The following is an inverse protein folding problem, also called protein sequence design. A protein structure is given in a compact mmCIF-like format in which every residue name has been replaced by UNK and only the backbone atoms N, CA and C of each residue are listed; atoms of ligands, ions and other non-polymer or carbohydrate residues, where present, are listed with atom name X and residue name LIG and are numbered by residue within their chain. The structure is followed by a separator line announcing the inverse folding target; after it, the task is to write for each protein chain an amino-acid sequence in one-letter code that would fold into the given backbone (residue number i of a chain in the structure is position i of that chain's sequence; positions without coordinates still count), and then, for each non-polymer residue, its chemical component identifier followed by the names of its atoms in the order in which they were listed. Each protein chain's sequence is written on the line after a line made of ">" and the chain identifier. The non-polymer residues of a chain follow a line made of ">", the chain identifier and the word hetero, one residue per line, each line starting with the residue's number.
data_IF_022840875635
#
_entry.id   IF_022840875635
#
_cell.length_a   1.000
_cell.length_b   1.000
_cell.length_c   1.000
_cell.angle_alpha   90.00
_cell.angle_beta   90.00
_cell.angle_gamma   90.00
#
_symmetry.space_group_name_H-M   'P 1'
#
loop_
_entity.id
_entity.type
_entity.pdbx_description
1 polymer ?
#
# COMPACT_ATOMS: atom_id res chain seq x y z
N UNK A 1 57.71 -56.46 -3.41
CA UNK A 1 57.51 -55.45 -2.39
C UNK A 1 56.21 -54.46 -3.35
N UNK A 2 55.03 -54.60 -3.07
CA UNK A 2 54.13 -54.00 -3.71
C UNK A 2 53.53 -53.09 -2.76
N UNK A 3 53.63 -51.18 -3.37
CA UNK A 3 53.17 -50.50 -2.43
C UNK A 3 51.52 -50.31 -2.84
N UNK A 4 50.22 -50.94 -2.03
CA UNK A 4 49.02 -49.98 -2.09
C UNK A 4 48.59 -48.92 -1.98
N UNK A 5 48.62 -47.52 -2.89
CA UNK A 5 48.22 -46.34 -2.33
C UNK A 5 46.89 -46.44 -2.00
N UNK A 6 45.83 -45.93 -1.33
CA UNK A 6 44.55 -46.05 -1.25
C UNK A 6 44.43 -44.27 -1.37
N UNK A 7 43.68 -44.15 -2.36
CA UNK A 7 42.95 -42.86 -2.55
C UNK A 7 41.76 -42.33 -2.46
N UNK A 8 41.45 -41.82 -1.20
CA UNK A 8 40.54 -41.38 -0.13
C UNK A 8 39.63 -39.99 -1.21
N UNK A 9 38.42 -40.46 -1.97
CA UNK A 9 37.51 -39.36 -2.47
C UNK A 9 36.89 -39.11 -1.78
N UNK A 10 37.19 -37.53 -1.27
CA UNK A 10 36.27 -36.64 -0.45
C UNK A 10 35.10 -36.16 -1.28
N UNK A 11 34.12 -36.86 -0.95
CA UNK A 11 33.04 -36.30 -1.60
C UNK A 11 32.74 -35.21 -0.97
N UNK A 12 32.27 -33.84 -1.84
CA UNK A 12 32.19 -32.50 -1.07
C UNK A 12 30.24 -32.74 -1.99
N UNK A 13 29.80 -33.14 -0.92
CA UNK A 13 28.14 -32.57 -0.80
C UNK A 13 27.69 -31.28 -1.24
N UNK A 14 28.25 -30.52 -2.65
CA UNK A 14 26.96 -29.23 -2.29
C UNK A 14 25.51 -29.26 -1.78
N UNK A 15 25.40 -28.38 -0.79
CA UNK A 15 23.99 -28.79 -0.37
C UNK A 15 23.42 -27.34 -1.14
N UNK A 16 22.55 -27.54 -2.37
CA UNK A 16 22.11 -26.75 -3.16
C UNK A 16 20.82 -26.50 -1.86
N UNK A 17 21.10 -25.33 -1.48
CA UNK A 17 20.30 -24.17 -1.40
C UNK A 17 18.99 -24.06 -2.03
N UNK A 18 18.35 -24.69 -2.25
CA UNK A 18 16.72 -24.89 -2.86
C UNK A 18 16.52 -23.54 -2.31
N UNK A 19 16.43 -22.46 -3.65
CA UNK A 19 16.08 -21.26 -3.63
C UNK A 19 14.55 -21.29 -3.83
N UNK A 20 13.78 -21.19 -2.43
CA UNK A 20 12.42 -20.77 -2.43
C UNK A 20 11.77 -20.42 -3.87
N UNK A 21 10.46 -20.59 -3.99
CA UNK A 21 9.97 -19.77 -5.16
C UNK A 21 9.59 -18.22 -4.07
N UNK A 22 10.23 -16.86 -5.01
CA UNK A 22 9.86 -15.69 -4.32
C UNK A 22 8.70 -15.51 -3.66
N UNK A 23 8.68 -14.16 -2.90
CA UNK A 23 7.01 -14.15 -2.10
C UNK A 23 6.86 -13.60 -3.37
N UNK A 24 5.48 -13.03 -4.09
CA UNK A 24 4.87 -12.20 -4.85
C UNK A 24 4.36 -11.90 -3.82
N UNK A 25 4.76 -9.97 -4.23
CA UNK A 25 4.79 -9.23 -3.55
C UNK A 25 3.36 -7.87 -4.61
N UNK A 26 1.51 -8.08 -4.56
CA UNK A 26 1.58 -7.34 -5.16
C UNK A 26 1.25 -5.23 -4.67
N UNK A 27 2.04 -4.57 -5.82
CA UNK A 27 1.47 -3.40 -4.99
C UNK A 27 0.66 -2.45 -6.55
N UNK A 28 0.56 -1.38 -6.52
CA UNK A 28 -0.44 -0.50 -7.13
C UNK A 28 0.30 1.36 -6.50
N UNK A 29 1.50 1.62 -7.36
CA UNK A 29 2.27 2.01 -6.92
C UNK A 29 1.76 3.76 -7.16
N UNK A 30 0.27 4.20 -6.69
CA UNK A 30 -0.38 5.48 -6.69
C UNK A 30 -0.86 6.02 -5.17
N UNK A 31 0.45 5.66 -4.17
CA UNK A 31 0.28 6.18 -2.89
C UNK A 31 1.44 6.73 -2.29
N UNK A 32 1.37 7.68 -2.99
CA UNK A 32 2.95 8.32 -1.98
C UNK A 32 2.69 8.82 -0.33
N UNK A 33 3.70 9.02 0.38
CA UNK A 33 4.77 8.14 0.16
C UNK A 33 4.70 6.77 0.57
N UNK A 34 3.89 5.84 0.66
CA UNK A 34 3.49 4.32 0.91
C UNK A 34 4.36 3.41 -0.14
N UNK A 35 3.50 3.83 -1.48
CA UNK A 35 4.38 3.54 -3.04
C UNK A 35 3.95 4.58 -4.04
N UNK A 36 4.69 4.69 -4.73
CA UNK A 36 4.97 4.80 -6.22
C UNK A 36 5.97 4.57 -6.78
N UNK A 37 5.56 4.85 -8.28
CA UNK A 37 6.67 4.35 -9.23
C UNK A 37 7.45 5.81 -9.64
N UNK A 38 8.81 5.36 -9.82
CA UNK A 38 9.66 6.64 -10.47
C UNK A 38 9.77 6.08 -11.54
N UNK A 39 9.38 5.25 -12.62
CA UNK A 39 9.44 5.22 -13.67
C UNK A 39 10.25 3.50 -14.32
N UNK A 40 11.18 3.48 -13.25
CA UNK A 40 11.99 2.44 -13.46
C UNK A 40 11.31 1.22 -12.07
N UNK A 41 11.07 1.58 -10.88
CA UNK A 41 10.57 0.66 -10.01
C UNK A 41 9.47 1.44 -9.44
N UNK A 42 9.23 0.04 -8.11
CA UNK A 42 8.31 0.92 -7.43
C UNK A 42 8.84 1.51 -6.00
N UNK A 43 8.65 2.05 -5.58
CA UNK A 43 9.02 3.17 -4.11
C UNK A 43 8.18 3.13 -3.23
N UNK A 44 9.31 3.65 -1.52
CA UNK A 44 7.93 3.97 -0.65
C UNK A 44 8.27 2.91 0.56
N UNK A 45 7.13 3.52 1.62
CA UNK A 45 7.59 2.38 2.87
C UNK A 45 7.36 1.42 2.47
N UNK A 46 6.18 1.10 1.65
CA UNK A 46 5.31 -0.48 1.27
C UNK A 46 6.83 -1.52 0.70
N UNK A 47 7.38 -1.12 -0.14
CA UNK A 47 7.68 -2.29 -0.94
C UNK A 47 9.05 -2.30 0.14
N UNK A 48 9.55 -1.12 0.70
CA UNK A 48 10.58 -1.41 1.74
C UNK A 48 10.63 -1.96 3.04
N UNK A 49 9.35 -1.83 3.20
CA UNK A 49 9.04 -3.14 4.71
C UNK A 49 8.97 -4.62 3.63
N UNK A 50 8.19 -4.76 2.93
CA UNK A 50 7.82 -6.12 2.75
C UNK A 50 9.38 -6.95 2.42
N UNK A 51 10.06 -5.79 1.05
CA UNK A 51 11.78 -6.71 1.19
C UNK A 51 12.23 -6.84 2.35
N UNK A 52 12.59 -5.86 3.48
CA UNK A 52 13.32 -6.36 4.88
C UNK A 52 12.54 -7.49 5.44
N UNK A 53 11.04 -7.09 5.86
CA UNK A 53 10.47 -8.30 6.29
C UNK A 53 10.47 -9.59 5.73
N UNK A 54 10.49 -9.94 4.56
CA UNK A 54 10.90 -11.23 3.90
C UNK A 54 12.19 -11.81 3.72
N UNK A 55 12.98 -11.26 3.56
CA UNK A 55 14.42 -11.16 3.52
C UNK A 55 15.07 -11.58 4.95
N UNK A 56 14.45 -11.01 5.86
CA UNK A 56 14.73 -11.24 7.50
C UNK A 56 14.20 -13.20 7.72
N UNK A 57 13.60 -13.03 7.22
CA UNK A 57 12.79 -14.86 6.73
C UNK A 57 13.55 -15.34 5.98
N UNK A 58 14.52 -14.91 5.43
CA UNK A 58 14.99 -16.07 4.12
C UNK A 58 14.61 -15.87 2.85
N UNK A 59 13.51 -14.87 2.64
CA UNK A 59 12.57 -14.75 1.24
C UNK A 59 13.44 -13.93 0.25
N UNK A 60 13.64 -14.37 -0.79
CA UNK A 60 13.58 -13.11 -1.93
C UNK A 60 11.96 -12.76 -2.24
N UNK A 61 12.00 -11.44 -2.31
CA UNK A 61 10.46 -10.59 -2.91
C UNK A 61 10.61 -10.59 -4.29
N UNK A 62 9.45 -10.75 -5.15
CA UNK A 62 8.74 -10.22 -6.59
C UNK A 62 8.22 -9.36 -6.21
N UNK A 63 7.91 -8.27 -6.71
CA UNK A 63 7.34 -6.97 -6.92
C UNK A 63 6.39 -6.98 -8.20
N UNK A 64 5.31 -7.37 -7.86
CA UNK A 64 4.25 -7.23 -8.81
C UNK A 64 3.28 -6.14 -9.41
N UNK A 65 3.05 -5.21 -9.99
CA UNK A 65 2.50 -4.29 -10.44
C UNK A 65 0.95 -4.39 -11.71
N UNK A 66 -0.15 -4.11 -10.84
CA UNK A 66 -1.46 -5.19 -11.91
C UNK A 66 -2.60 -3.89 -12.10
N UNK A 67 -2.09 -2.48 -12.94
CA UNK A 67 -2.63 -1.70 -13.22
C UNK A 67 -3.71 -1.31 -12.83
N UNK A 68 -4.67 -1.83 -11.65
CA UNK A 68 -5.18 -0.85 -10.27
C UNK A 68 -5.48 -1.84 -8.86
N UNK A 69 -6.11 -1.48 -7.73
CA UNK A 69 -5.72 -1.66 -6.75
C UNK A 69 -6.63 -3.31 -6.26
N UNK A 70 -7.73 -2.90 -7.43
CA UNK A 70 -8.92 -3.89 -7.10
C UNK A 70 -7.85 -4.91 -7.25
N UNK A 71 -7.41 -5.23 -8.72
CA UNK A 71 -6.92 -6.59 -9.34
C UNK A 71 -5.54 -7.17 -8.12
N UNK A 72 -4.92 -6.16 -7.61
CA UNK A 72 -4.31 -6.56 -6.74
C UNK A 72 -4.95 -7.79 -5.40
N UNK A 73 -6.06 -6.97 -5.17
CA UNK A 73 -7.03 -7.74 -4.48
C UNK A 73 -7.51 -9.30 -4.70
N UNK A 74 -8.48 -9.12 -5.97
CA UNK A 74 -8.63 -10.25 -6.09
C UNK A 74 -7.80 -11.29 -6.62
N UNK A 75 -6.47 -10.87 -7.17
CA UNK A 75 -5.06 -11.60 -7.26
C UNK A 75 -4.60 -12.55 -5.72
N UNK A 76 -4.63 -11.43 -5.13
CA UNK A 76 -4.03 -12.10 -3.76
C UNK A 76 -5.22 -12.93 -3.08
N UNK A 77 -6.56 -13.18 -3.41
CA UNK A 77 -7.53 -13.45 -2.70
C UNK A 77 -7.65 -15.03 -3.36
N UNK A 78 -7.10 -14.98 -4.42
CA UNK A 78 -6.98 -16.06 -5.98
C UNK A 78 -5.59 -17.03 -5.56
N UNK A 79 -4.61 -16.39 -4.49
CA UNK A 79 -3.29 -16.87 -4.24
C UNK A 79 -2.58 -17.01 -5.57
N UNK A 80 -2.68 -15.77 -6.37
CA UNK A 80 -1.69 -15.74 -7.45
C UNK A 80 -0.63 -14.47 -6.99
N UNK A 81 -1.19 -13.75 -6.11
CA UNK A 81 0.04 -13.64 -5.21
C UNK A 81 -0.32 -13.49 -3.96
N UNK A 82 0.92 -13.31 -3.38
CA UNK A 82 1.28 -14.14 -1.35
C UNK A 82 0.77 -12.69 -1.01
N UNK A 83 0.97 -11.60 -1.06
CA UNK A 83 1.70 -10.56 0.10
C UNK A 83 0.63 -9.36 -0.78
N UNK A 84 0.10 -8.49 0.03
CA UNK A 84 -0.53 -6.85 -0.02
C UNK A 84 -0.15 -6.12 0.94
N UNK A 85 -0.06 -4.98 1.12
CA UNK A 85 -0.09 -4.03 2.38
C UNK A 85 -1.67 -3.50 1.92
N UNK A 86 -2.31 -3.68 3.22
CA UNK A 86 -3.52 -3.29 2.93
C UNK A 86 -4.46 -2.81 4.49
N UNK A 87 -5.12 -1.89 4.38
CA UNK A 87 -6.60 -2.06 5.43
C UNK A 87 -7.03 -3.03 5.51
N UNK A 88 -7.45 -3.88 7.40
CA UNK A 88 -8.35 -4.93 7.28
C UNK A 88 -9.86 -4.40 7.10
N UNK A 89 -10.49 -5.78 6.72
CA UNK A 89 -12.11 -5.26 6.41
C UNK A 89 -12.76 -7.06 6.75
N UNK A 90 -14.11 -6.86 6.95
CA UNK A 90 -14.38 -8.50 7.06
C UNK A 90 -14.56 -9.25 5.40
N UNK A 91 -14.67 -8.38 4.65
CA UNK A 91 -14.39 -8.80 3.28
C UNK A 91 -12.72 -9.41 2.70
N UNK A 92 -12.38 -9.01 3.28
CA UNK A 92 -10.71 -9.25 3.11
C UNK A 92 -9.89 -10.45 4.40
N UNK A 93 -10.99 -10.15 5.22
CA UNK A 93 -10.48 -11.55 6.16
C UNK A 93 -10.41 -12.46 5.89
N UNK A 94 -11.86 -12.90 5.26
CA UNK A 94 -12.02 -14.11 4.25
C UNK A 94 -11.23 -14.70 3.54
N UNK A 95 -10.42 -13.88 3.15
CA UNK A 95 -9.28 -14.20 1.79
C UNK A 95 -8.03 -14.03 2.11
N UNK A 96 -7.42 -13.21 3.18
CA UNK A 96 -6.59 -12.85 3.79
C UNK A 96 -6.39 -13.20 4.86
N UNK A 97 -5.02 -13.35 5.45
CA UNK A 97 -4.54 -13.01 7.05
C UNK A 97 -4.09 -11.58 7.30
N UNK A 98 -4.41 -11.27 7.94
CA UNK A 98 -3.92 -9.92 8.52
C UNK A 98 -2.18 -10.10 9.82
N UNK A 99 -1.75 -9.38 9.28
CA UNK A 99 -0.43 -9.18 10.85
C UNK A 99 -1.24 -8.28 11.55
N UNK A 100 -1.37 -8.79 13.00
CA UNK A 100 -1.80 -8.24 14.60
C UNK A 100 -1.17 -6.69 14.56
N UNK A 101 0.27 -6.42 14.38
CA UNK A 101 1.11 -5.64 14.20
C UNK A 101 0.84 -4.91 13.36
N UNK A 102 0.70 -3.41 13.49
CA UNK A 102 0.45 -2.50 12.08
C UNK A 102 1.96 -2.09 11.32
N UNK A 103 1.77 -2.03 10.19
CA UNK A 103 3.30 -1.17 9.46
C UNK A 103 3.03 0.21 9.62
N UNK A 104 1.90 0.75 9.39
CA UNK A 104 1.69 2.35 9.42
C UNK A 104 0.25 2.42 9.81
N UNK A 105 0.28 3.82 10.66
CA UNK A 105 -1.53 4.50 11.16
C UNK A 105 -1.94 5.80 10.15
N UNK A 106 -3.08 5.40 8.78
CA UNK A 106 -3.23 6.40 8.67
C UNK A 106 -4.48 7.17 8.65
N UNK A 107 -4.37 8.74 8.60
CA UNK A 107 -5.86 9.51 8.43
C UNK A 107 -6.70 9.16 7.52
N UNK A 108 -7.82 8.95 7.25
CA UNK A 108 -8.08 8.85 6.12
C UNK A 108 -9.38 10.05 6.01
N UNK A 109 -8.93 11.35 4.51
CA UNK A 109 -9.64 12.54 4.82
C UNK A 109 -10.36 12.72 3.62
N UNK A 110 -11.00 14.14 3.97
CA UNK A 110 -12.19 14.59 3.07
C UNK A 110 -11.45 15.54 2.74
N UNK A 111 -11.20 15.64 1.19
CA UNK A 111 -10.48 16.60 0.24
C UNK A 111 -11.66 17.30 -0.40
N UNK A 112 -11.55 18.74 -0.53
CA UNK A 112 -12.41 19.50 -1.05
C UNK A 112 -12.02 20.96 -1.96
N UNK A 113 -12.79 22.06 -2.58
CA UNK A 113 -12.09 22.81 -3.35
C UNK A 113 -12.99 24.10 -2.23
N UNK A 114 -12.28 25.03 -1.63
CA UNK A 114 -12.48 25.84 -0.90
C UNK A 114 -13.49 27.13 -1.88
N UNK A 115 -13.60 27.14 -2.82
CA UNK A 115 -14.10 27.69 -3.42
C UNK A 115 -16.08 27.16 -3.78
N UNK A 116 -15.98 25.76 -3.67
CA UNK A 116 -17.01 25.02 -3.58
C UNK A 116 -16.94 24.01 -1.75
N UNK A 117 -17.27 24.97 -0.87
CA UNK A 117 -17.01 24.15 0.52
C UNK A 117 -18.00 22.85 0.41
N UNK A 118 -17.66 21.52 1.03
CA UNK A 118 -18.54 20.74 0.96
C UNK A 118 -19.24 21.07 3.15
N UNK A 119 -20.18 20.87 3.91
CA UNK A 119 -20.21 20.57 4.96
C UNK A 119 -20.21 19.11 5.59
N UNK A 120 -19.53 18.91 6.39
CA UNK A 120 -18.96 17.97 7.09
C UNK A 120 -18.76 17.70 8.52
N UNK A 121 -19.42 16.84 9.31
CA UNK A 121 -19.33 16.77 10.54
C UNK A 121 -19.39 15.10 10.51
N UNK A 122 -20.13 14.41 10.09
CA UNK A 122 -20.24 12.79 10.03
C UNK A 122 -20.24 12.48 8.66
N UNK A 123 -20.46 11.51 8.30
CA UNK A 123 -20.52 10.58 6.87
C UNK A 123 -21.56 10.79 5.94
N UNK A 124 -22.48 10.83 6.71
CA UNK A 124 -24.22 11.22 6.17
C UNK A 124 -24.15 12.37 5.18
N UNK A 125 -23.38 13.34 5.64
CA UNK A 125 -23.15 14.91 5.22
C UNK A 125 -22.98 14.74 3.86
N UNK A 126 -22.12 13.75 3.54
CA UNK A 126 -21.31 13.74 2.09
C UNK A 126 -22.33 12.98 1.57
N UNK A 127 -23.46 12.57 1.61
CA UNK A 127 -24.43 12.24 0.51
C UNK A 127 -25.37 12.97 -0.11
N UNK A 128 -25.31 14.08 0.15
CA UNK A 128 -26.19 15.40 -1.02
C UNK A 128 -24.22 15.97 -2.19
N UNK A 129 -23.25 15.42 -1.93
CA UNK A 129 -21.84 15.50 -2.58
C UNK A 129 -22.15 14.24 -3.77
N UNK A 130 -21.32 14.66 -4.85
CA UNK A 130 -20.47 13.76 -5.93
C UNK A 130 -19.38 13.68 -5.23
N UNK A 131 -18.77 12.28 -4.80
CA UNK A 131 -17.42 11.96 -4.34
C UNK A 131 -16.66 10.83 -5.37
N UNK A 132 -15.56 11.05 -4.86
CA UNK A 132 -14.48 10.46 -5.85
C UNK A 132 -13.35 9.62 -4.78
N UNK A 133 -13.43 8.45 -5.36
CA UNK A 133 -12.77 7.10 -4.88
C UNK A 133 -11.61 6.37 -5.74
N UNK A 134 -10.80 5.66 -4.60
CA UNK A 134 -9.89 4.41 -5.94
C UNK A 134 -11.21 3.28 -6.09
N UNK A 135 -10.58 2.47 -7.45
CA UNK A 135 -11.19 0.87 -7.40
C UNK A 135 -10.35 0.56 -6.56
N UNK A 136 -10.88 -0.34 -5.34
CA UNK A 136 -11.04 -1.14 -4.28
C UNK A 136 -10.39 -0.66 -2.63
N UNK A 137 -10.56 0.86 -2.78
CA UNK A 137 -10.60 1.28 -1.56
C UNK A 137 -12.07 1.13 -0.47
N UNK A 138 -11.70 0.43 0.69
CA UNK A 138 -12.55 0.66 1.86
C UNK A 138 -11.59 1.05 3.06
N UNK A 139 -12.64 1.65 3.61
CA UNK A 139 -12.49 2.67 4.58
C UNK A 139 -13.28 1.69 6.06
N UNK A 140 -13.62 0.53 6.04
CA UNK A 140 -14.71 -0.11 6.93
C UNK A 140 -15.93 -0.22 6.85
N UNK A 141 -16.26 -1.14 7.71
CA UNK A 141 -17.59 -1.46 7.71
C UNK A 141 -18.98 0.00 7.47
N UNK A 142 -18.81 0.68 8.03
CA UNK A 142 -19.50 1.77 7.89
C UNK A 142 -19.61 2.74 6.86
N UNK A 143 -18.12 2.78 6.58
CA UNK A 143 -18.15 4.00 5.27
C UNK A 143 -18.07 3.25 4.07
N UNK A 144 -18.07 1.46 3.46
CA UNK A 144 -18.68 0.97 3.20
C UNK A 144 -19.82 0.71 2.61
N UNK A 145 -20.78 0.34 4.11
CA UNK A 145 -22.18 0.73 3.58
C UNK A 145 -22.58 2.24 3.11
N UNK A 146 -21.90 3.16 3.54
CA UNK A 146 -22.19 4.32 3.18
C UNK A 146 -21.88 4.76 1.39
N UNK A 147 -21.13 4.25 0.75
CA UNK A 147 -20.68 4.04 -0.29
C UNK A 147 -21.34 2.98 -1.35
N UNK A 148 -21.92 1.91 -0.89
CA UNK A 148 -23.15 1.06 -1.43
C UNK A 148 -24.27 1.57 -1.63
N UNK A 149 -24.51 2.86 -0.56
CA UNK A 149 -25.91 3.29 -0.72
C UNK A 149 -26.24 4.69 -1.47
N UNK A 150 -24.86 5.03 -2.21
CA UNK A 150 -24.79 6.54 -2.90
C UNK A 150 -24.18 6.16 -3.96
N UNK A 151 -24.84 6.27 -4.89
CA UNK A 151 -24.35 6.52 -6.33
C UNK A 151 -23.67 7.42 -7.15
N UNK A 152 -23.77 8.21 -6.45
CA UNK A 152 -23.10 9.48 -6.83
C UNK A 152 -21.57 9.44 -6.36
N UNK A 153 -21.13 8.46 -5.97
CA UNK A 153 -19.56 8.93 -5.49
C UNK A 153 -18.69 7.81 -6.60
N UNK A 154 -17.85 8.45 -7.25
CA UNK A 154 -17.06 7.54 -8.68
C UNK A 154 -16.14 7.06 -7.92
N UNK A 155 -15.44 5.96 -8.54
CA UNK A 155 -14.46 5.16 -8.67
C UNK A 155 -13.87 5.54 -9.84
N UNK A 156 -12.22 5.61 -9.48
CA UNK A 156 -11.26 6.13 -10.78
C UNK A 156 -9.87 5.14 -10.35
N UNK A 157 -9.20 4.80 -10.88
CA UNK A 157 -7.64 4.17 -10.94
C UNK A 157 -6.29 5.00 -9.97
N UNK A 158 -6.60 6.37 -10.43
CA UNK A 158 -5.54 7.28 -9.76
C UNK A 158 -6.02 8.18 -9.05
N UNK A 159 -5.33 8.45 -7.83
CA UNK A 159 -5.21 9.88 -7.86
C UNK A 159 -5.40 11.52 -7.88
N UNK A 160 -4.68 10.99 -9.37
CA UNK A 160 -4.13 12.25 -9.83
C UNK A 160 -5.59 12.34 -10.82
N UNK A 161 -6.54 11.13 -11.25
CA UNK A 161 -7.78 11.62 -11.92
C UNK A 161 -8.50 11.96 -10.73
N UNK A 162 -9.22 11.53 -9.60
CA UNK A 162 -9.89 12.18 -8.14
C UNK A 162 -9.58 13.51 -8.49
N UNK A 163 -8.39 14.01 -7.68
CA UNK A 163 -7.94 15.32 -7.65
C UNK A 163 -8.28 16.10 -9.10
N UNK A 164 -7.86 15.82 -10.26
CA UNK A 164 -8.36 16.70 -11.26
C UNK A 164 -9.45 16.49 -11.54
N UNK A 165 -10.83 15.56 -11.52
CA UNK A 165 -12.23 16.27 -11.45
C UNK A 165 -12.53 17.20 -10.37
N UNK A 166 -11.85 17.32 -9.12
CA UNK A 166 -12.33 17.88 -7.91
C UNK A 166 -11.85 19.45 -8.29
N UNK A 167 -10.45 19.53 -8.96
CA UNK A 167 -10.18 21.33 -9.47
C UNK A 167 -11.27 21.91 -10.62
N UNK A 168 -11.29 20.34 -11.21
CA UNK A 168 -12.85 21.14 -12.42
C UNK A 168 -14.44 20.86 -11.71
N UNK A 169 -14.35 21.26 -10.70
CA UNK A 169 -15.66 20.77 -10.20
C UNK A 169 -16.72 20.03 -10.90
N UNK A 170 -16.07 18.77 -11.29
CA UNK A 170 -17.14 17.49 -11.98
C UNK A 170 -17.16 16.43 -10.84
N UNK A 171 -16.52 16.46 -9.69
CA UNK A 171 -16.84 16.12 -8.45
C UNK A 171 -16.81 17.11 -7.06
N UNK A 172 -17.18 16.95 -5.60
CA UNK A 172 -17.21 18.03 -4.71
C UNK A 172 -16.88 17.68 -3.45
N UNK A 173 -15.83 16.39 -3.81
CA UNK A 173 -14.97 15.57 -2.39
C UNK A 173 -14.04 15.07 -3.14
N UNK A 174 -13.20 14.40 -2.66
CA UNK A 174 -12.15 12.88 -2.44
C UNK A 174 -11.91 12.77 -1.37
N UNK A 175 -11.66 11.29 -1.25
CA UNK A 175 -11.41 10.73 0.43
C UNK A 175 -10.64 9.75 -0.23
N UNK A 176 -9.37 10.27 0.94
CA UNK A 176 -7.94 9.63 0.20
C UNK A 176 -7.20 9.91 1.65
N UNK A 177 -6.29 9.07 2.09
CA UNK A 177 -5.54 9.09 2.90
C UNK A 177 -4.51 10.09 3.02
N UNK A 178 -4.83 11.03 4.16
CA UNK A 178 -4.43 12.61 4.69
C UNK A 178 -3.13 13.24 4.19
N UNK A 179 -1.90 12.01 3.89
CA UNK A 179 -0.73 11.96 3.75
C UNK A 179 -0.30 12.12 2.19
N UNK A 180 -0.97 11.05 1.46
CA UNK A 180 -1.15 10.87 0.54
C UNK A 180 -1.15 11.99 -0.48
N UNK A 181 -3.20 12.13 0.11
CA UNK A 181 -4.07 13.52 -0.70
C UNK A 181 -2.64 15.04 -0.53
N UNK A 182 -2.21 15.11 0.77
CA UNK A 182 -1.89 16.81 0.79
C UNK A 182 -0.26 16.97 -0.10
N UNK A 183 0.59 15.44 -0.32
CA UNK A 183 1.46 15.67 -1.11
C UNK A 183 1.18 15.31 -2.50
N UNK A 184 -0.11 15.17 -2.83
CA UNK A 184 -0.62 15.33 -4.27
C UNK A 184 -1.08 16.53 -4.67
N UNK A 185 -1.87 17.57 -3.45
CA UNK A 185 -2.02 19.02 -3.84
C UNK A 185 -0.54 19.86 -4.10
N UNK A 186 0.04 19.50 -2.94
CA UNK A 186 1.62 20.61 -3.19
C UNK A 186 2.12 20.33 -4.88
N UNK A 187 1.53 19.32 -5.42
CA UNK A 187 2.30 19.06 -6.45
C UNK A 187 1.30 19.13 -7.92
N UNK A 188 0.61 19.49 -7.42
CA UNK A 188 -0.87 19.26 -8.50
C UNK A 188 -0.81 20.36 -9.10
N UNK A 189 -0.75 20.52 -10.61
CA UNK A 189 -1.27 21.88 -10.75
C UNK A 189 -3.19 22.53 -10.92
N UNK A 190 -2.93 23.48 -10.33
CA UNK A 190 -4.55 23.69 -10.07
C UNK A 190 -5.38 23.53 -9.04
N UNK A 191 -3.95 22.83 -8.17
CA UNK A 191 -4.47 22.38 -6.42
C UNK A 191 -4.99 23.46 -5.78
N UNK A 192 -4.08 24.78 -6.10
CA UNK A 192 -4.09 26.09 -5.15
C UNK A 192 -4.98 26.30 -4.17
N UNK A 193 -6.48 25.46 -4.40
CA UNK A 193 -7.50 25.90 -3.92
C UNK A 193 -8.17 24.35 -3.08
N UNK A 194 -7.42 23.46 -3.46
CA UNK A 194 -7.70 22.08 -2.74
C UNK A 194 -7.77 22.38 -1.05
N UNK A 195 -8.04 21.62 -0.44
CA UNK A 195 -8.44 21.41 1.01
C UNK A 195 -8.69 20.50 1.75
N UNK A 196 -7.92 19.91 2.89
CA UNK A 196 -8.66 19.32 3.44
C UNK A 196 -9.17 19.12 4.69
N UNK A 197 -10.10 18.42 4.62
CA UNK A 197 -11.02 19.20 6.54
C UNK A 197 -9.92 18.72 7.23
N UNK A 198 -10.02 18.85 8.46
CA UNK A 198 -9.63 18.88 9.62
C UNK A 198 -9.40 18.40 10.47
N UNK A 199 -10.93 17.35 10.32
CA UNK A 199 -11.24 16.10 10.87
C UNK A 199 -11.01 14.85 10.05
N UNK A 200 -10.74 13.92 10.62
CA UNK A 200 -10.38 12.64 9.73
C UNK A 200 -11.43 11.93 9.53
N UNK A 201 -12.16 11.58 8.37
CA UNK A 201 -13.43 10.42 8.42
C UNK A 201 -13.03 9.20 9.14
N UNK A 202 -12.11 8.77 9.05
CA UNK A 202 -11.89 7.47 9.63
C UNK A 202 -10.38 7.37 9.84
N UNK A 203 -9.63 6.53 11.20
CA UNK A 203 -8.32 6.22 11.32
C UNK A 203 -8.18 4.73 10.82
N UNK A 204 -7.30 4.38 10.24
CA UNK A 204 -7.19 2.90 10.35
C UNK A 204 -5.51 2.55 10.36
N UNK A 205 -5.54 1.49 9.95
CA UNK A 205 -4.18 1.13 10.06
C UNK A 205 -3.68 -0.26 8.78
N UNK A 206 -2.84 0.21 7.80
CA UNK A 206 -2.02 -0.39 7.03
C UNK A 206 -1.20 -1.77 7.58
N UNK A 207 -1.32 -3.03 7.13
CA UNK A 207 -1.25 -4.29 7.68
C UNK A 207 -0.88 -5.08 6.41
N UNK A 208 0.35 -5.86 6.79
CA UNK A 208 0.91 -7.10 6.54
C UNK A 208 -0.41 -7.77 5.71
N UNK A 209 -0.80 -8.62 4.75
CA UNK A 209 -1.74 -8.85 4.47
C UNK A 209 -1.70 -10.15 3.76
N UNK A 210 -1.50 -11.50 3.84
CA UNK A 210 -0.88 -12.56 3.95
C UNK A 210 -2.61 -13.52 2.81
N UNK A 211 -2.12 -13.96 1.59
CA UNK A 211 -3.13 -14.47 1.18
C UNK A 211 -3.08 -15.77 1.77
N UNK A 212 -4.43 -16.30 2.09
CA UNK A 212 -4.80 -17.41 3.04
C UNK A 212 -4.48 -18.97 1.76
N UNK A 213 -4.27 -18.56 0.83
CA UNK A 213 -4.04 -19.80 -0.15
C UNK A 213 -2.15 -19.84 -0.41
N UNK A 214 -1.90 -18.71 0.11
CA UNK A 214 -0.20 -18.90 -0.14
C UNK A 214 0.56 -19.34 1.64
N UNK A 215 1.40 -20.14 1.21
CA UNK A 215 1.96 -20.89 2.41
C UNK A 215 2.27 -20.09 3.67
N UNK A 216 3.32 -19.03 3.42
CA UNK A 216 2.79 -18.04 4.13
C UNK A 216 2.28 -17.65 5.00
N UNK A 217 0.64 -17.72 4.72
CA UNK A 217 -0.17 -17.44 5.83
C UNK A 217 -0.09 -18.28 7.22
N UNK A 218 0.67 -19.55 6.91
CA UNK A 218 1.04 -20.12 8.40
C UNK A 218 2.37 -19.42 9.06
N UNK A 219 2.70 -18.37 8.77
CA UNK A 219 3.73 -17.97 9.42
C UNK A 219 3.52 -17.05 9.67
N UNK A 220 2.17 -16.17 10.49
CA UNK A 220 1.72 -14.77 10.54
C UNK A 220 2.53 -14.53 12.17
N UNK A 221 2.32 -15.51 13.20
CA UNK A 221 3.55 -15.35 14.14
C UNK A 221 4.93 -14.61 13.74
N UNK A 222 5.73 -15.26 13.14
CA UNK A 222 6.96 -14.64 12.50
C UNK A 222 6.21 -12.98 12.03
N UNK A 223 6.20 -12.85 10.87
CA UNK A 223 5.18 -11.64 10.76
C UNK A 223 5.60 -10.83 11.58
N UNK A 224 4.45 -11.13 12.42
CA UNK A 224 4.47 -10.32 13.46
C UNK A 224 5.28 -10.21 14.64
N UNK A 225 5.75 -10.83 14.86
CA UNK A 225 7.43 -10.81 15.56
C UNK A 225 8.25 -9.84 14.73
N UNK A 226 8.69 -10.09 13.38
CA UNK A 226 9.40 -9.50 12.49
C UNK A 226 9.31 -7.73 12.44
N UNK A 227 7.16 -7.37 12.28
CA UNK A 227 7.28 -6.58 12.81
C UNK A 227 7.30 -5.68 13.76
N UNK A 228 7.06 -6.15 14.60
CA UNK A 228 7.37 -5.29 16.38
C UNK A 228 8.59 -5.32 16.46
N UNK A 229 9.63 -6.08 16.21
CA UNK A 229 11.28 -6.18 15.97
C UNK A 229 11.54 -4.36 15.27
N UNK A 230 10.87 -4.43 14.22
CA UNK A 230 11.09 -3.42 12.90
C UNK A 230 10.42 -2.28 14.22
N UNK A 231 9.43 -2.14 14.20
CA UNK A 231 8.70 -1.11 15.38
C UNK A 231 9.51 -0.50 16.30
N UNK A 232 9.68 -1.19 17.33
CA UNK A 232 10.74 -1.02 18.10
C UNK A 232 11.99 -0.27 18.63
N UNK A 233 12.37 -0.76 16.65
CA UNK A 233 13.63 -0.46 16.37
C UNK A 233 13.79 1.25 15.83
N UNK A 234 12.37 1.52 15.29
CA UNK A 234 11.98 2.81 14.74
C UNK A 234 12.36 2.90 13.03
N UNK A 235 12.14 1.66 12.78
CA UNK A 235 13.04 1.74 11.13
C UNK A 235 12.08 2.01 10.16
N UNK A 236 10.58 1.47 10.69
CA UNK A 236 9.42 1.81 9.57
C UNK A 236 9.34 3.76 9.58
N UNK A 237 9.45 3.85 10.89
CA UNK A 237 9.38 4.97 10.91
C UNK A 237 10.35 6.11 10.18
N UNK A 238 11.31 5.85 10.33
CA UNK A 238 12.27 6.42 9.39
C UNK A 238 12.18 6.10 8.03
N UNK A 239 12.35 4.55 7.48
CA UNK A 239 11.64 4.97 6.07
C UNK A 239 10.74 5.64 5.34
N UNK A 240 9.57 5.87 6.16
CA UNK A 240 8.50 6.96 5.81
C UNK A 240 8.54 7.93 5.97
N UNK A 241 9.99 8.30 6.92
CA UNK A 241 10.31 9.26 6.21
C UNK A 241 11.13 10.22 5.66
N UNK A 242 11.75 8.83 5.30
CA UNK A 242 13.04 8.75 3.85
C UNK A 242 12.22 8.68 2.44
N UNK A 243 11.29 8.24 2.77
CA UNK A 243 9.63 8.30 1.35
C UNK A 243 9.14 9.18 0.94
N UNK A 244 8.90 10.18 2.34
CA UNK A 244 8.48 11.33 2.01
C UNK A 244 8.98 12.31 1.36
N UNK A 245 10.67 12.23 1.94
CA UNK A 245 11.96 13.36 1.24
C UNK A 245 11.81 12.37 0.05
N UNK A 246 12.47 11.78 -0.42
CA UNK A 246 12.47 10.94 -1.66
C UNK A 246 11.37 11.31 -2.24
N UNK A 247 10.02 10.96 -2.22
CA UNK A 247 9.31 11.45 -3.34
C UNK A 247 9.10 13.06 -3.73
N UNK A 248 8.68 13.99 -2.50
CA UNK A 248 9.17 15.20 -2.67
C UNK A 248 10.63 15.82 -3.63
N UNK A 249 11.64 15.00 -3.61
CA UNK A 249 12.71 15.23 -4.25
C UNK A 249 12.47 14.49 -5.50
N UNK A 250 11.85 13.73 -5.83
CA UNK A 250 11.68 13.10 -6.95
C UNK A 250 10.45 14.35 -8.18
N UNK A 251 9.40 14.92 -7.41
CA UNK A 251 8.52 15.58 -7.56
C UNK A 251 8.71 16.64 -8.45
N UNK A 252 9.87 17.36 -7.66
CA UNK A 252 10.42 18.46 -7.20
C UNK A 252 11.47 18.66 -9.03
N UNK A 253 12.19 17.20 -8.94
CA UNK A 253 13.38 17.81 -10.63
C UNK A 253 12.64 18.14 -11.54
N UNK A 254 13.17 18.67 -12.50
CA UNK A 254 12.36 19.15 -13.83
C UNK A 254 12.17 17.91 -14.48
N UNK A 255 11.35 18.38 -15.40
CA UNK A 255 10.21 16.65 -16.38
C UNK A 255 11.43 16.48 -17.21
N UNK A 256 12.66 16.95 -17.54
CA UNK A 256 13.53 16.29 -18.32
C UNK A 256 14.94 15.44 -17.53
N UNK A 257 14.40 15.53 -16.45
CA UNK A 257 15.41 14.38 -15.51
C UNK A 257 14.60 13.38 -15.01
N UNK A 258 13.60 13.54 -15.10
CA UNK A 258 12.86 12.09 -14.74
C UNK A 258 12.21 11.01 -15.40
#
# INVERSE_FOLDING_TARGET
>A
MTRSAWVLALALFAVQASAGQPVRYCDYPVYPPISWSDGHQVRGLAPTVVRELFGRMGHEVQTVVLGNWKRCLMDAAAGRVDVVLAYNSDQRDQRMRFSTVPVVREEVAVFYNRLRPVQFQRLEDLAGYRGGLLYGESYGAEFDRFVARHQNIERVSSSQQNFGKLIRGRIDYVIQERRTGQLFIENLPGAQDIRVLPTALSVDYLRVAVSRLSPLSQHMDEIDAQLLRMNQAGEIERWLEQSEVTYRDMVNLPADTR
#
